data_IF_967584447855
#
_entry.id   IF_967584447855
#
_cell.length_a   1.000
_cell.length_b   1.000
_cell.length_c   1.000
_cell.angle_alpha   90.00
_cell.angle_beta   90.00
_cell.angle_gamma   90.00
#
_symmetry.space_group_name_H-M   'P 1'
#
loop_
_entity.id
_entity.type
_entity.pdbx_description
1 polymer ?
#
# COMPACT_ATOMS: atom_id res chain seq x y z
N UNK A 1 16.77 -8.15 20.92
CA UNK A 1 15.86 -9.27 21.30
C UNK A 1 15.96 -9.46 19.59
N UNK A 2 15.54 -11.15 18.92
CA UNK A 2 15.27 -11.52 17.69
C UNK A 2 13.56 -11.95 17.87
N UNK A 3 13.30 -10.83 16.73
CA UNK A 3 11.70 -11.90 16.52
C UNK A 3 11.60 -13.15 15.78
N UNK A 4 11.29 -14.14 16.29
CA UNK A 4 11.03 -15.97 16.02
C UNK A 4 9.84 -15.85 15.28
N UNK A 5 9.45 -17.21 15.27
CA UNK A 5 8.12 -17.52 14.56
C UNK A 5 7.20 -18.11 15.71
N UNK A 6 7.64 -18.57 17.07
CA UNK A 6 6.91 -19.22 18.16
C UNK A 6 5.86 -18.09 19.32
N UNK A 7 6.64 -16.61 18.92
CA UNK A 7 6.08 -14.97 19.01
C UNK A 7 4.88 -14.60 18.38
N UNK A 8 4.09 -15.32 17.86
CA UNK A 8 3.06 -15.42 17.02
C UNK A 8 1.95 -15.87 17.84
N UNK A 9 2.38 -16.80 18.23
CA UNK A 9 1.12 -17.41 18.93
C UNK A 9 0.26 -16.23 20.35
N UNK A 10 1.99 -15.65 20.90
CA UNK A 10 1.79 -14.98 22.10
C UNK A 10 1.64 -13.58 21.70
N UNK A 11 1.51 -12.57 20.66
CA UNK A 11 1.84 -11.67 19.89
C UNK A 11 0.00 -11.34 18.88
N UNK A 12 -0.44 -12.43 18.19
CA UNK A 12 -1.71 -12.17 17.67
C UNK A 12 -3.16 -12.15 18.21
N UNK A 13 -3.17 -12.85 19.23
CA UNK A 13 -4.10 -12.21 20.02
C UNK A 13 -4.64 -10.72 20.48
N UNK A 14 -3.02 -10.24 20.43
CA UNK A 14 -2.97 -8.88 21.58
C UNK A 14 -2.88 -8.27 19.89
N UNK A 15 -2.70 -7.94 18.54
CA UNK A 15 -2.40 -7.89 17.24
C UNK A 15 -3.78 -7.63 17.12
N UNK A 16 -4.66 -8.28 17.25
CA UNK A 16 -6.22 -8.32 16.86
C UNK A 16 -6.84 -7.37 17.66
N UNK A 17 -6.91 -7.59 18.83
CA UNK A 17 -7.45 -6.85 20.08
C UNK A 17 -6.95 -5.19 19.62
N UNK A 18 -5.78 -4.94 19.43
CA UNK A 18 -5.41 -3.54 19.34
C UNK A 18 -5.62 -3.14 17.92
N UNK A 19 -5.75 -4.16 16.81
CA UNK A 19 -6.54 -3.67 15.65
C UNK A 19 -8.06 -2.91 15.55
N UNK A 20 -8.67 -3.97 15.90
CA UNK A 20 -10.11 -4.09 16.28
C UNK A 20 -10.81 -4.19 14.64
N UNK A 21 -9.83 -3.51 13.68
CA UNK A 21 -10.45 -3.88 12.22
C UNK A 21 -8.78 -4.83 11.40
N UNK A 22 -9.34 -5.71 11.28
CA UNK A 22 -8.45 -6.78 11.01
C UNK A 22 -7.76 -6.96 9.29
N UNK A 23 -6.55 -5.19 9.16
CA UNK A 23 -6.08 -5.26 7.93
C UNK A 23 -4.99 -5.80 7.86
N UNK A 24 -4.85 -7.01 6.54
CA UNK A 24 -3.89 -8.10 6.46
C UNK A 24 -2.43 -7.23 5.64
N UNK A 25 -1.56 -7.77 6.55
CA UNK A 25 0.18 -6.96 6.32
C UNK A 25 1.24 -6.67 7.17
N UNK A 26 1.45 -5.37 7.75
CA UNK A 26 2.57 -5.05 8.18
C UNK A 26 2.52 -5.08 9.76
N UNK A 27 1.10 -5.53 10.40
CA UNK A 27 0.34 -4.99 11.49
C UNK A 27 1.50 -6.20 12.63
N UNK A 28 2.49 -7.14 12.28
CA UNK A 28 2.97 -8.06 13.06
C UNK A 28 3.88 -7.65 13.14
N UNK A 29 4.88 -7.12 12.28
CA UNK A 29 6.15 -6.51 12.61
C UNK A 29 6.17 -4.93 13.34
N UNK A 30 5.17 -4.25 12.88
CA UNK A 30 5.14 -2.83 13.21
C UNK A 30 4.75 -3.02 15.03
N UNK A 31 3.95 -3.71 15.53
CA UNK A 31 3.50 -4.25 16.56
C UNK A 31 4.85 -4.81 17.34
N UNK A 32 5.63 -5.59 16.96
CA UNK A 32 6.80 -6.07 17.09
C UNK A 32 8.24 -4.84 17.89
N UNK A 33 8.23 -3.98 16.77
CA UNK A 33 9.33 -2.97 16.55
C UNK A 33 8.68 -2.13 17.41
N UNK A 34 7.48 -1.52 17.44
CA UNK A 34 6.35 -0.71 18.45
C UNK A 34 7.11 -1.29 20.08
N UNK A 35 6.81 -2.27 20.09
CA UNK A 35 6.92 -2.81 22.10
C UNK A 35 9.08 -2.64 21.98
N UNK A 36 9.28 -3.08 20.94
CA UNK A 36 10.83 -2.71 21.29
C UNK A 36 11.28 -1.56 21.58
N UNK A 37 11.25 -0.55 20.37
CA UNK A 37 11.34 1.12 20.82
C UNK A 37 10.71 1.66 21.89
N UNK A 38 9.55 0.89 22.86
CA UNK A 38 9.10 1.71 23.51
C UNK A 38 10.01 1.64 25.25
N UNK A 39 10.79 0.47 24.86
CA UNK A 39 11.34 0.31 25.74
C UNK A 39 12.35 1.38 26.33
N UNK A 40 12.53 1.96 24.80
CA UNK A 40 14.41 3.43 25.21
C UNK A 40 13.71 4.72 24.76
N UNK A 41 11.89 4.74 24.42
CA UNK A 41 11.56 6.05 23.55
C UNK A 41 10.35 6.30 23.74
N UNK A 42 9.99 7.09 23.68
CA UNK A 42 8.07 7.62 23.65
C UNK A 42 7.73 7.83 22.60
N UNK A 43 8.53 8.66 21.52
CA UNK A 43 8.20 9.08 20.16
C UNK A 43 9.40 8.46 19.49
N UNK A 44 8.91 7.95 17.85
CA UNK A 44 9.30 7.76 17.05
C UNK A 44 9.20 8.67 15.74
N UNK A 45 9.96 8.78 14.26
CA UNK A 45 9.45 9.15 13.63
C UNK A 45 9.99 8.11 12.34
N UNK A 46 8.72 8.08 11.73
CA UNK A 46 8.08 7.14 10.50
C UNK A 46 8.18 7.68 9.35
N UNK A 47 8.65 6.76 8.28
CA UNK A 47 8.36 7.64 6.68
C UNK A 47 7.01 7.25 5.97
N UNK A 48 6.15 6.68 6.65
CA UNK A 48 5.00 6.78 6.34
C UNK A 48 4.83 8.10 5.59
N UNK A 49 3.76 7.60 3.98
CA UNK A 49 3.48 9.07 3.15
C UNK A 49 4.69 8.87 2.22
N UNK A 50 5.94 9.23 2.49
CA UNK A 50 7.44 9.11 1.16
C UNK A 50 6.58 8.12 0.15
N UNK A 51 6.20 7.20 0.35
CA UNK A 51 5.62 6.31 -1.10
C UNK A 51 4.60 6.97 -2.09
N UNK A 52 3.28 7.05 -0.88
CA UNK A 52 2.35 7.57 -1.55
C UNK A 52 2.52 9.16 -1.95
N UNK A 53 2.91 10.32 -1.66
CA UNK A 53 3.46 11.54 -1.93
C UNK A 53 4.08 11.94 -3.45
N UNK A 54 5.51 10.85 -3.46
CA UNK A 54 6.64 11.02 -4.26
C UNK A 54 6.69 9.62 -5.31
N UNK A 55 5.24 8.56 -5.48
CA UNK A 55 5.11 7.63 -6.26
C UNK A 55 6.72 6.83 -6.21
N UNK A 56 6.19 5.87 -4.72
CA UNK A 56 6.96 4.92 -4.18
C UNK A 56 6.30 3.33 -4.58
N UNK A 57 5.32 3.59 -5.33
CA UNK A 57 5.10 2.48 -6.10
C UNK A 57 4.89 2.21 -7.98
N UNK A 58 5.58 2.45 -8.19
CA UNK A 58 5.71 3.12 -10.07
C UNK A 58 4.96 2.15 -10.66
N UNK A 59 4.38 0.45 -10.53
CA UNK A 59 3.91 -0.41 -10.84
C UNK A 59 2.41 -0.37 -10.92
N UNK A 60 1.99 0.42 -9.95
CA UNK A 60 0.53 0.59 -9.94
C UNK A 60 -0.04 1.70 -11.13
N UNK A 61 1.01 2.47 -11.51
CA UNK A 61 0.26 3.48 -12.54
C UNK A 61 0.49 3.23 -14.21
N UNK A 62 1.16 2.12 -14.32
CA UNK A 62 1.23 1.41 -15.73
C UNK A 62 -0.10 1.02 -16.37
N UNK A 63 -0.95 0.61 -15.73
CA UNK A 63 -2.10 0.10 -16.14
C UNK A 63 -2.89 1.74 -16.86
N UNK A 64 -3.03 3.09 -16.02
CA UNK A 64 -3.61 3.71 -16.12
C UNK A 64 -2.72 4.89 -17.65
N UNK A 65 -1.36 4.85 -17.44
CA UNK A 65 -0.41 5.64 -18.38
C UNK A 65 -1.13 5.80 -20.33
N UNK A 66 -1.80 4.92 -20.16
CA UNK A 66 -2.09 4.41 -21.96
C UNK A 66 -3.91 5.33 -21.98
N UNK A 67 -4.42 5.40 -20.63
CA UNK A 67 -5.66 5.79 -20.50
C UNK A 67 -6.01 6.45 -21.61
N UNK A 68 -6.85 6.79 -22.34
CA UNK A 68 -6.80 7.86 -23.38
C UNK A 68 -7.92 9.04 -22.36
N UNK A 69 -8.95 8.51 -21.83
CA UNK A 69 -10.09 9.60 -21.01
C UNK A 69 -9.88 9.08 -19.61
N UNK A 70 -11.34 9.52 -19.08
CA UNK A 70 -11.89 9.42 -17.31
C UNK A 70 -12.60 8.04 -17.65
N UNK A 71 -13.22 7.89 -18.57
CA UNK A 71 -13.72 6.52 -18.14
C UNK A 71 -12.95 5.26 -18.65
N UNK A 72 -11.84 5.15 -19.45
CA UNK A 72 -10.48 4.27 -19.25
C UNK A 72 -9.78 4.17 -18.30
N UNK A 73 -9.88 5.46 -17.92
CA UNK A 73 -9.22 5.87 -16.60
C UNK A 73 -9.48 4.64 -15.03
N UNK A 74 -10.82 4.88 -15.22
CA UNK A 74 -11.67 4.58 -14.07
C UNK A 74 -11.59 2.79 -14.39
N UNK A 75 -12.04 2.20 -15.79
CA UNK A 75 -11.94 1.12 -15.68
C UNK A 75 -10.86 0.60 -15.81
N UNK A 76 -9.12 1.14 -15.94
CA UNK A 76 -8.27 0.29 -16.22
C UNK A 76 -7.75 0.44 -14.30
N UNK A 77 -8.04 1.39 -13.56
CA UNK A 77 -7.30 1.49 -12.39
C UNK A 77 -8.15 0.66 -11.21
N UNK A 78 -9.83 0.81 -11.36
CA UNK A 78 -10.26 0.10 -10.91
C UNK A 78 -10.38 -1.65 -11.07
N UNK A 79 -9.87 -1.37 -12.46
CA UNK A 79 -9.38 -3.73 -12.10
C UNK A 79 -7.81 -3.70 -11.69
N UNK A 80 -7.12 -2.73 -12.17
CA UNK A 80 -5.87 -2.90 -11.35
C UNK A 80 -6.11 -3.29 -9.89
N UNK A 81 -7.29 -2.76 -8.89
CA UNK A 81 -7.21 -3.18 -7.53
C UNK A 81 -8.06 -4.12 -7.61
N UNK A 82 -9.00 -4.63 -8.56
CA UNK A 82 -9.55 -5.77 -8.47
C UNK A 82 -8.71 -7.63 -8.88
N UNK A 83 -8.65 -7.92 -7.56
CA UNK A 83 -7.81 -8.86 -7.44
C UNK A 83 -8.05 -10.21 -8.09
N UNK A 84 -9.24 -11.01 -7.39
CA UNK A 84 -9.84 -11.91 -8.25
C UNK A 84 -10.40 -12.69 -9.06
N UNK A 85 -11.38 -11.47 -9.33
CA UNK A 85 -12.56 -11.72 -10.77
C UNK A 85 -13.15 -10.31 -11.51
N UNK A 86 -13.39 -10.32 -12.35
CA UNK A 86 -13.88 -9.46 -12.86
C UNK A 86 -14.96 -9.01 -12.49
N UNK A 87 -16.27 -7.86 -12.93
CA UNK A 87 -16.97 -7.93 -12.15
C UNK A 87 -18.27 -8.32 -13.19
N UNK A 88 -17.84 -9.11 -14.47
CA UNK A 88 -18.76 -9.62 -15.33
C UNK A 88 -18.70 -11.25 -14.17
N UNK A 89 -17.57 -11.66 -14.34
CA UNK A 89 -17.63 -12.77 -13.52
C UNK A 89 -18.03 -12.97 -11.73
N UNK A 90 -17.87 -12.50 -11.31
CA UNK A 90 -18.54 -11.97 -10.04
C UNK A 90 -20.05 -12.48 -9.75
N UNK A 91 -20.40 -11.95 -10.55
CA UNK A 91 -22.06 -12.96 -10.62
C UNK A 91 -22.71 -13.81 -10.40
N UNK A 92 -21.48 -14.78 -10.87
CA UNK A 92 -21.33 -15.90 -11.31
C UNK A 92 -20.96 -16.84 -9.95
N UNK A 93 -20.35 -16.08 -9.07
CA UNK A 93 -20.02 -16.34 -7.43
C UNK A 93 -20.50 -16.51 -6.68
N UNK A 94 -22.08 -15.57 -6.89
CA UNK A 94 -23.10 -15.86 -5.48
C UNK A 94 -24.46 -16.56 -6.24
N UNK A 95 -24.86 -17.48 -5.57
CA UNK A 95 -26.30 -17.76 -5.20
C UNK A 95 -27.32 -16.78 -6.14
N UNK A 96 -28.06 -17.48 -6.63
CA UNK A 96 -29.06 -16.47 -7.09
C UNK A 96 -30.12 -15.88 -6.04
N UNK A 97 -30.43 -16.27 -4.92
CA UNK A 97 -30.77 -15.66 -3.80
C UNK A 97 -29.79 -14.50 -3.01
N UNK A 98 -28.57 -14.79 -2.91
CA UNK A 98 -27.19 -13.91 -2.63
C UNK A 98 -27.62 -12.51 -3.80
N UNK A 99 -27.27 -13.14 -4.99
CA UNK A 99 -27.39 -11.71 -6.32
C UNK A 99 -28.69 -11.33 -6.45
N UNK A 100 -29.55 -11.16 -6.07
CA UNK A 100 -30.80 -9.99 -5.93
C UNK A 100 -30.93 -8.95 -5.16
N UNK A 101 -29.70 -9.71 -3.88
CA UNK A 101 -30.00 -8.24 -2.80
C UNK A 101 -28.59 -7.79 -2.95
N UNK A 102 -27.83 -8.12 -3.95
CA UNK A 102 -26.57 -7.13 -4.07
C UNK A 102 -26.08 -6.59 -5.01
N UNK A 103 -25.78 -5.31 -5.20
CA UNK A 103 -25.53 -4.33 -6.06
C UNK A 103 -23.78 -4.29 -6.69
N UNK A 104 -24.18 -5.22 -7.69
CA UNK A 104 -22.42 -5.50 -8.24
C UNK A 104 -21.91 -4.48 -8.61
N UNK A 105 -22.30 -3.27 -9.34
CA UNK A 105 -22.27 -1.98 -9.62
C UNK A 105 -21.52 -1.09 -8.28
N UNK A 106 -22.25 -1.08 -7.25
CA UNK A 106 -22.04 -0.39 -5.98
C UNK A 106 -20.25 -0.04 -5.73
N UNK A 107 -19.60 -1.13 -6.02
CA UNK A 107 -18.28 -0.88 -5.59
C UNK A 107 -17.82 -0.21 -6.43
N UNK A 108 -17.83 -0.08 -7.94
CA UNK A 108 -16.72 0.81 -8.61
C UNK A 108 -17.66 2.24 -8.51
N UNK A 109 -19.07 1.97 -8.24
CA UNK A 109 -19.32 4.22 -8.25
C UNK A 109 -19.07 4.61 -7.12
N UNK A 110 -18.59 3.98 -5.94
CA UNK A 110 -17.63 4.29 -4.73
C UNK A 110 -16.33 4.60 -5.00
N UNK A 111 -15.92 3.58 -5.40
CA UNK A 111 -14.80 3.90 -6.22
C UNK A 111 -14.13 5.20 -7.06
N UNK A 112 -15.05 5.01 -8.15
CA UNK A 112 -15.19 6.36 -8.91
C UNK A 112 -15.43 7.60 -8.32
N UNK A 113 -16.44 8.00 -7.10
CA UNK A 113 -16.22 8.78 -5.91
C UNK A 113 -15.49 9.39 -5.48
N UNK A 114 -14.47 8.60 -5.19
CA UNK A 114 -13.43 9.04 -4.75
C UNK A 114 -12.58 10.38 -5.53
N UNK A 115 -12.57 9.91 -6.57
CA UNK A 115 -12.59 10.74 -7.74
C UNK A 115 -13.47 12.37 -8.20
N UNK A 116 -14.31 11.72 -8.04
CA UNK A 116 -15.85 12.79 -8.67
C UNK A 116 -16.18 13.81 -7.60
N UNK A 117 -15.44 13.36 -6.00
CA UNK A 117 -15.94 14.22 -5.39
C UNK A 117 -14.69 15.91 -5.38
N UNK A 118 -13.63 15.88 -6.66
CA UNK A 118 -13.12 16.77 -6.43
C UNK A 118 -12.95 17.00 -7.96
N UNK A 119 -13.93 18.08 -8.06
CA UNK A 119 -14.31 18.21 -9.90
C UNK A 119 -13.26 19.08 -10.31
N UNK A 120 -12.11 18.93 -10.07
CA UNK A 120 -10.54 19.86 -10.15
C UNK A 120 -9.56 19.23 -10.96
N UNK A 121 -10.17 17.74 -10.99
CA UNK A 121 -9.33 16.67 -11.24
C UNK A 121 -9.25 16.30 -13.15
N UNK A 122 -8.60 16.40 -14.19
CA UNK A 122 -8.38 16.64 -15.06
C UNK A 122 -7.60 14.77 -15.92
N UNK A 123 -8.09 14.32 -16.98
CA UNK A 123 -7.79 13.30 -17.59
C UNK A 123 -7.51 13.33 -19.14
N UNK A 124 -6.95 14.67 -19.25
CA UNK A 124 -6.28 14.46 -20.83
C UNK A 124 -5.04 13.97 -21.34
N UNK A 125 -4.64 13.69 -19.85
CA UNK A 125 -3.11 13.03 -20.44
C UNK A 125 -2.46 12.33 -19.28
N UNK A 126 -1.51 11.55 -19.66
CA UNK A 126 -0.98 10.24 -18.85
C UNK A 126 -0.84 10.65 -17.48
N UNK A 127 0.22 12.06 -17.33
CA UNK A 127 0.24 12.76 -15.76
C UNK A 127 -0.38 12.82 -15.27
N UNK A 128 -1.68 13.46 -15.57
CA UNK A 128 -2.59 13.55 -14.59
C UNK A 128 -3.19 12.42 -14.17
N UNK A 129 -3.36 11.32 -15.41
CA UNK A 129 -3.94 9.97 -14.58
C UNK A 129 -2.80 9.64 -13.79
N UNK A 130 -2.14 9.09 -13.21
CA UNK A 130 -0.94 9.24 -12.20
C UNK A 130 -0.74 10.41 -11.60
N UNK A 131 -1.22 11.52 -11.25
CA UNK A 131 -1.91 12.86 -10.41
C UNK A 131 -2.69 11.67 -9.54
N UNK A 132 -3.80 11.69 -10.16
CA UNK A 132 -5.55 11.12 -9.85
C UNK A 132 -5.29 9.78 -9.19
N UNK A 133 -3.86 8.64 -9.84
CA UNK A 133 -3.98 7.75 -8.87
C UNK A 133 -3.05 8.10 -7.68
N UNK A 134 -2.23 8.62 -7.21
CA UNK A 134 -1.37 9.37 -6.14
C UNK A 134 -2.82 10.08 -5.34
N UNK A 135 -3.57 10.35 -5.67
CA UNK A 135 -4.74 11.30 -4.89
C UNK A 135 -5.47 10.10 -4.28
N UNK A 136 -5.64 9.49 -4.83
CA UNK A 136 -6.68 8.10 -4.69
C UNK A 136 -5.72 7.33 -3.67
N UNK A 137 -4.76 6.93 -3.87
CA UNK A 137 -3.69 6.36 -2.54
C UNK A 137 -3.63 7.56 -1.26
N UNK A 138 -3.77 8.99 -1.56
CA UNK A 138 -3.94 9.45 -0.01
C UNK A 138 -4.68 9.43 0.61
N UNK A 139 -6.05 9.28 -0.40
CA UNK A 139 -7.68 9.57 0.37
C UNK A 139 -7.64 7.41 0.75
N UNK A 140 -7.42 6.62 -0.01
CA UNK A 140 -7.96 5.81 0.46
C UNK A 140 -6.91 4.87 1.24
N UNK A 141 -5.76 4.68 0.88
CA UNK A 141 -4.13 3.88 1.60
C UNK A 141 -3.95 4.15 2.35
N UNK A 142 -3.45 5.31 1.96
CA UNK A 142 -2.77 5.84 3.49
C UNK A 142 -3.53 6.30 4.57
N UNK A 143 -4.93 6.46 5.01
CA UNK A 143 -5.35 6.70 6.00
C UNK A 143 -5.42 5.17 7.21
N UNK A 144 -5.51 3.97 5.68
CA UNK A 144 -5.27 2.86 6.55
C UNK A 144 -3.67 2.37 7.15
N UNK A 145 -3.22 2.87 6.82
CA UNK A 145 -1.30 2.87 7.10
C UNK A 145 -1.64 3.58 8.08
N UNK A 146 -1.94 4.53 8.46
CA UNK A 146 -1.59 5.57 9.84
C UNK A 146 -2.72 4.86 10.86
N UNK A 147 -4.01 4.23 10.58
CA UNK A 147 -4.74 3.52 11.84
C UNK A 147 -3.69 2.60 11.97
N UNK A 148 -3.48 1.65 11.03
CA UNK A 148 -2.43 0.53 11.95
C UNK A 148 -1.20 0.80 12.33
N UNK A 149 -0.49 1.87 12.12
CA UNK A 149 0.86 2.38 12.38
C UNK A 149 0.08 3.06 13.94
N UNK A 150 -0.53 4.06 14.60
CA UNK A 150 -1.18 4.57 15.31
C UNK A 150 -1.83 3.36 16.65
N UNK A 151 -2.62 2.66 16.03
CA UNK A 151 -3.50 1.85 17.08
C UNK A 151 -1.97 0.45 17.51
N UNK A 152 -1.22 0.40 16.80
CA UNK A 152 0.46 -0.61 17.15
C UNK A 152 1.09 -0.02 18.13
N UNK A 153 1.51 1.09 17.61
CA UNK A 153 2.43 1.79 18.37
C UNK A 153 2.26 1.97 19.94
N UNK A 154 0.83 3.04 19.79
CA UNK A 154 0.14 3.29 20.89
C UNK A 154 -0.37 1.86 21.88
N UNK A 155 -0.33 0.75 21.56
CA UNK A 155 -0.60 -0.73 22.09
C UNK A 155 0.49 -0.57 23.07
N UNK A 156 2.00 -0.18 22.54
CA UNK A 156 3.07 -0.37 23.45
C UNK A 156 3.77 1.23 24.30
N UNK A 157 2.56 2.07 24.16
CA UNK A 157 2.80 3.08 24.88
C UNK A 157 3.78 3.89 24.34
N UNK A 158 4.01 4.04 22.39
CA UNK A 158 4.73 4.80 21.65
C UNK A 158 3.71 5.45 20.68
N UNK A 159 4.38 6.97 20.86
CA UNK A 159 4.30 7.85 19.65
C UNK A 159 4.52 8.10 18.60
N UNK A 160 4.12 7.67 17.63
CA UNK A 160 4.25 7.90 15.93
C UNK A 160 4.28 8.98 15.33
N UNK A 161 5.29 9.71 14.68
CA UNK A 161 5.14 11.06 13.89
C UNK A 161 5.83 11.03 12.72
N UNK A 162 4.52 11.73 11.65
CA UNK A 162 5.12 11.59 10.49
C UNK A 162 5.50 12.03 9.40
N UNK A 163 6.43 12.88 9.39
CA UNK A 163 7.38 13.62 9.01
C UNK A 163 7.03 14.07 7.41
N UNK A 164 6.84 13.22 6.88
CA UNK A 164 6.20 13.82 5.19
C UNK A 164 4.92 13.53 5.37
N UNK A 165 4.14 14.01 6.09
CA UNK A 165 2.68 13.86 6.37
C UNK A 165 2.35 15.65 6.77
N UNK A 166 3.42 16.31 7.16
CA UNK A 166 3.63 18.08 7.51
C UNK A 166 2.57 18.76 6.11
N UNK A 167 1.87 19.34 6.20
CA UNK A 167 0.85 20.10 5.62
C UNK A 167 1.43 20.94 4.29
N UNK A 168 2.57 21.81 4.61
CA UNK A 168 3.58 22.70 3.81
C UNK A 168 4.05 21.70 3.00
N UNK A 169 4.73 20.42 3.76
CA UNK A 169 5.53 19.38 2.45
C UNK A 169 4.67 18.53 1.78
N UNK A 170 3.15 18.28 2.06
CA UNK A 170 2.32 17.35 1.41
C UNK A 170 1.76 18.83 0.17
N UNK A 171 1.37 19.86 0.67
CA UNK A 171 0.72 21.13 -0.34
C UNK A 171 2.25 21.30 -1.38
N UNK A 172 3.55 21.10 -1.16
CA UNK A 172 4.77 21.13 -1.96
C UNK A 172 4.87 19.95 -2.92
N UNK A 173 4.84 19.11 -2.08
CA UNK A 173 4.76 17.73 -3.00
C UNK A 173 3.73 16.70 -3.90
N UNK A 174 2.24 18.17 -3.49
CA UNK A 174 1.06 17.63 -4.94
C UNK A 174 1.23 18.72 -6.01
N UNK A 175 2.53 19.44 -5.45
CA UNK A 175 2.57 20.53 -6.68
C UNK A 175 3.94 19.81 -7.51
N UNK A 176 4.73 18.93 -7.27
CA UNK A 176 5.47 18.59 -8.26
C UNK A 176 5.61 18.21 -9.65
N UNK A 177 5.28 18.29 -10.60
CA UNK A 177 5.37 17.53 -11.83
C UNK A 177 5.45 16.01 -11.85
N UNK A 178 4.78 14.99 -12.49
CA UNK A 178 4.75 13.74 -12.41
C UNK A 178 6.32 13.17 -12.84
N UNK A 179 6.94 13.87 -13.77
CA UNK A 179 8.43 13.50 -14.42
C UNK A 179 9.10 13.78 -13.61
N UNK A 180 9.49 14.62 -12.73
CA UNK A 180 10.32 14.64 -11.52
C UNK A 180 10.57 13.43 -10.34
N UNK A 181 9.04 12.65 -9.90
CA UNK A 181 8.64 11.71 -9.25
C UNK A 181 9.01 10.41 -9.63
N UNK A 182 8.48 10.39 -11.21
CA UNK A 182 8.98 8.90 -11.72
C UNK A 182 9.40 9.67 -12.98
N UNK A 183 10.19 8.36 -13.58
CA UNK A 183 11.48 8.61 -14.47
C UNK A 183 10.52 7.58 -15.70
N UNK A 184 10.84 7.39 -17.05
CA UNK A 184 10.60 6.87 -18.01
C UNK A 184 9.00 6.18 -18.03
N UNK A 185 8.47 7.63 -18.10
CA UNK A 185 6.75 7.36 -18.28
C UNK A 185 6.51 6.07 -19.62
N UNK A 186 7.15 6.70 -20.49
CA UNK A 186 6.93 6.03 -21.64
C UNK A 186 7.57 4.86 -21.72
N UNK A 187 8.38 3.89 -20.99
CA UNK A 187 9.07 2.76 -21.08
C UNK A 187 8.37 1.40 -20.28
N UNK A 188 6.65 1.87 -19.51
CA UNK A 188 7.19 1.25 -18.29
C UNK A 188 6.39 0.14 -18.81
N UNK A 189 7.41 -1.19 -18.46
CA UNK A 189 6.53 -2.70 -18.69
C UNK A 189 5.37 -2.73 -18.06
N UNK A 190 4.02 -3.34 -18.58
CA UNK A 190 2.79 -3.77 -18.24
C UNK A 190 3.10 -5.03 -17.18
N UNK A 191 2.90 -5.17 -16.22
CA UNK A 191 2.93 -6.35 -15.05
C UNK A 191 1.48 -6.74 -14.72
N UNK A 192 1.72 -8.18 -14.77
CA UNK A 192 0.66 -9.23 -14.90
C UNK A 192 1.11 -9.60 -13.42
N UNK A 193 0.11 -8.75 -12.19
CA UNK A 193 0.68 -9.47 -10.40
C UNK A 193 0.19 -10.67 -10.33
N UNK A 194 -0.49 -11.49 -11.56
CA UNK A 194 -1.33 -12.89 -10.62
C UNK A 194 0.08 -13.48 -11.39
N UNK A 195 0.99 -13.25 -12.27
CA UNK A 195 2.01 -13.96 -12.64
C UNK A 195 3.13 -14.46 -11.50
N UNK A 196 2.81 -15.73 -10.61
CA UNK A 196 3.34 -15.97 -9.30
C UNK A 196 4.59 -16.22 -9.93
N UNK A 197 5.11 -16.70 -11.20
CA UNK A 197 6.70 -16.71 -12.02
C UNK A 197 7.27 -15.54 -12.18
N UNK A 198 6.89 -14.70 -12.45
CA UNK A 198 7.32 -13.33 -12.45
C UNK A 198 6.90 -12.38 -11.34
N UNK A 199 7.05 -12.27 -10.36
CA UNK A 199 6.90 -11.84 -9.02
C UNK A 199 8.12 -11.62 -8.90
N UNK A 200 9.15 -12.35 -8.21
CA UNK A 200 10.54 -12.51 -8.17
C UNK A 200 11.39 -11.62 -8.76
N UNK A 201 11.24 -11.58 -10.48
CA UNK A 201 12.29 -11.33 -11.10
C UNK A 201 11.50 -9.55 -11.83
N UNK A 202 11.13 -8.92 -11.25
CA UNK A 202 10.23 -7.56 -11.56
C UNK A 202 10.22 -6.30 -10.44
N UNK A 203 10.06 -7.26 -8.93
CA UNK A 203 10.31 -6.18 -8.03
C UNK A 203 11.57 -5.74 -7.53
N UNK A 204 12.67 -6.46 -8.25
CA UNK A 204 14.21 -6.26 -8.35
C UNK A 204 14.11 -5.31 -9.67
N UNK A 205 13.43 -4.80 -10.16
CA UNK A 205 13.96 -3.72 -11.43
C UNK A 205 13.29 -2.59 -11.41
N UNK A 206 12.29 -2.15 -11.06
CA UNK A 206 11.89 -0.96 -10.51
C UNK A 206 12.43 0.04 -9.48
N UNK A 207 13.23 0.55 -10.16
CA UNK A 207 14.19 2.12 -8.92
C UNK A 207 13.28 3.27 -9.35
N UNK A 208 12.75 3.15 -9.97
CA UNK A 208 11.66 4.28 -10.72
C UNK A 208 11.04 5.37 -10.37
N UNK A 209 10.81 5.34 -9.03
CA UNK A 209 9.78 5.96 -8.67
C UNK A 209 10.92 6.89 -7.22
N UNK A 210 10.15 7.63 -6.32
CA UNK A 210 10.42 9.11 -5.64
C UNK A 210 12.04 9.69 -6.18
N UNK A 211 12.19 9.66 -7.46
CA UNK A 211 13.34 10.48 -8.05
C UNK A 211 13.68 11.76 -7.36
N UNK A 212 12.49 12.44 -7.47
CA UNK A 212 13.04 13.90 -6.53
C UNK A 212 13.21 13.99 -4.90
N UNK A 213 12.67 13.07 -4.45
CA UNK A 213 13.53 12.92 -3.04
C UNK A 213 14.83 12.12 -2.81
N UNK A 214 15.00 11.18 -3.71
CA UNK A 214 16.02 10.56 -4.17
C UNK A 214 17.12 11.59 -4.31
N UNK A 215 16.92 12.58 -5.17
CA UNK A 215 17.90 13.36 -5.45
C UNK A 215 17.77 14.84 -4.30
N UNK A 216 17.17 15.14 -3.90
CA UNK A 216 16.81 16.01 -2.74
C UNK A 216 17.71 15.06 -0.97
N UNK A 217 17.84 14.01 -1.12
CA UNK A 217 18.63 13.09 0.10
C UNK A 217 20.07 12.79 -0.50
N UNK A 218 20.08 13.54 -1.90
CA UNK A 218 21.89 12.79 -1.94
C UNK A 218 22.82 13.12 -1.44
N UNK A 219 22.55 14.54 -0.89
CA UNK A 219 24.22 15.06 0.10
C UNK A 219 23.81 14.66 1.52
N UNK A 220 22.79 13.84 2.28
CA UNK A 220 22.49 13.55 3.52
C UNK A 220 22.37 12.03 3.66
N UNK A 221 22.29 11.33 2.23
CA UNK A 221 22.19 10.09 2.62
C UNK A 221 23.63 9.73 1.59
N UNK A 222 24.05 7.96 2.14
CA UNK A 222 25.05 7.88 1.19
C UNK A 222 24.73 6.68 0.27
N UNK A 223 25.32 6.70 -0.65
CA UNK A 223 24.94 6.40 -2.23
C UNK A 223 24.67 4.99 -2.72
N UNK A 224 25.00 4.11 -1.59
CA UNK A 224 24.11 2.81 -1.56
C UNK A 224 22.49 2.82 -1.18
N UNK A 225 22.12 3.66 -0.46
CA UNK A 225 21.45 3.74 0.27
C UNK A 225 20.28 4.67 -0.98
N UNK A 226 20.84 5.37 -1.43
CA UNK A 226 20.14 6.36 -2.71
C UNK A 226 19.52 5.50 -3.44
N UNK A 227 20.78 4.36 -4.19
CA UNK A 227 20.49 3.75 -5.00
C UNK A 227 19.61 2.07 -4.99
N UNK A 228 19.44 2.31 -3.58
CA UNK A 228 18.51 0.99 -2.95
C UNK A 228 17.25 0.52 -3.93
N UNK A 229 17.37 -0.34 -3.72
CA UNK A 229 16.12 -1.18 -4.78
C UNK A 229 14.85 -0.85 -3.49
N UNK A 230 13.69 -0.67 -3.89
CA UNK A 230 12.53 -0.79 -2.89
C UNK A 230 12.28 -1.91 -2.55
N UNK A 231 12.08 -2.01 -1.22
CA UNK A 231 12.02 -3.34 0.02
C UNK A 231 10.48 -2.73 0.22
N UNK A 232 10.11 -3.91 0.68
CA UNK A 232 8.59 -4.02 1.49
C UNK A 232 8.94 -4.12 3.34
N UNK A 233 8.31 -3.82 3.58
CA UNK A 233 8.47 -4.10 5.18
C UNK A 233 7.65 -5.57 5.61
N UNK A 234 7.61 -6.77 5.01
CA UNK A 234 7.51 -7.87 5.30
C UNK A 234 7.91 -8.62 6.56
N UNK A 235 7.24 -9.42 7.29
CA UNK A 235 7.79 -10.40 7.87
C UNK A 235 8.00 -11.43 7.03
N UNK A 236 8.51 -12.13 7.22
CA UNK A 236 8.95 -13.57 6.33
C UNK A 236 8.22 -14.75 6.74
N UNK A 237 6.92 -14.37 6.46
CA UNK A 237 5.45 -15.08 6.77
C UNK A 237 6.04 -16.20 6.54
N UNK A 238 6.26 -16.76 4.90
CA UNK A 238 6.25 -18.28 4.53
C UNK A 238 6.99 -18.97 5.66
N UNK A 239 8.19 -18.44 6.21
CA UNK A 239 8.61 -19.31 7.21
C UNK A 239 8.33 -19.40 8.52
N UNK A 240 7.41 -18.18 8.61
CA UNK A 240 6.29 -17.95 10.07
C UNK A 240 5.37 -18.83 10.70
N UNK A 241 4.95 -19.05 9.31
CA UNK A 241 3.86 -20.25 9.12
C UNK A 241 3.77 -21.56 8.40
N UNK A 242 5.28 -21.71 9.00
CA UNK A 242 5.55 -23.26 8.98
C UNK A 242 5.42 -24.01 10.62
N UNK A 243 5.41 -25.58 10.24
CA UNK A 243 5.42 -25.85 11.66
C UNK A 243 4.54 -25.73 12.63
N UNK A 244 5.47 -25.12 14.07
CA UNK A 244 4.47 -25.01 15.11
C UNK A 244 3.40 -24.39 14.89
N UNK A 245 3.71 -23.20 13.97
CA UNK A 245 2.45 -22.13 13.75
C UNK A 245 1.41 -22.44 12.68
N UNK A 246 1.94 -23.34 11.71
CA UNK A 246 0.93 -24.38 11.11
C UNK A 246 0.03 -24.67 12.22
N UNK A 247 0.21 -25.29 13.03
CA UNK A 247 -0.75 -26.46 13.92
C UNK A 247 -1.32 -25.11 14.66
N UNK A 248 -0.78 -24.15 15.57
CA UNK A 248 -1.50 -23.35 16.14
C UNK A 248 -2.90 -22.75 15.17
N UNK A 249 -2.55 -22.37 14.22
CA UNK A 249 -3.24 -21.70 13.11
C UNK A 249 -4.81 -22.83 12.51
N UNK A 250 -3.90 -24.27 12.10
CA UNK A 250 -5.05 -24.97 12.34
C UNK A 250 -6.34 -25.13 13.85
N UNK A 251 -5.36 -25.17 14.89
CA UNK A 251 -5.98 -25.70 16.32
C UNK A 251 -6.59 -24.14 15.88
N UNK A 252 -6.76 -23.35 16.12
CA UNK A 252 -7.54 -22.29 16.43
C UNK A 252 -8.92 -21.88 15.18
N UNK A 253 -8.56 -22.45 13.83
CA UNK A 253 -10.00 -22.88 12.86
C UNK A 253 -10.34 -23.89 13.09
N UNK A 254 -9.83 -25.25 13.09
CA UNK A 254 -10.44 -26.48 13.23
C UNK A 254 -11.04 -26.90 14.68
N UNK A 255 -10.69 -26.37 15.59
CA UNK A 255 -11.37 -27.02 16.47
C UNK A 255 -12.67 -25.85 17.23
#
# INVERSE_FOLDING_TARGET
QVINSGDIRWSLPRVVWHLEDLRVGMSYPNYYISRLASKFVKVCLQGTGGDELYGGYPWRYYRVFDSLNQKEFFNNYYDFWQRLVTIEKRKKLFTRFAGKHMDFAEPKRVFERVFTFNSKLKYETPEQHINNSLYFEIKTFLPGLLLVGDKLSMANGLEERFPFLDNELVNFAQKIPIKHKLANLGKMKRLDENDLKKRKKFYTNYDDGKNVLRKAMMEFLPTEIIKRQKQGFSAPDESWYRDENADYVKELLLN
#
